data_IF_785386407200
#
_entry.id   IF_785386407200
#
_cell.length_a   1.000
_cell.length_b   1.000
_cell.length_c   1.000
_cell.angle_alpha   90.00
_cell.angle_beta   90.00
_cell.angle_gamma   90.00
#
_symmetry.space_group_name_H-M   'P 1'
#
loop_
_entity.id
_entity.type
_entity.pdbx_description
1 polymer ?
#
# COMPACT_ATOMS: atom_id res chain seq x y z
N UNK A 1 43.42 -24.87 41.12
CA UNK A 1 43.57 -24.00 39.72
C UNK A 1 42.44 -25.24 39.26
N UNK A 2 41.16 -25.52 39.84
CA UNK A 2 40.05 -26.90 39.09
C UNK A 2 39.91 -26.80 37.28
N UNK A 3 40.30 -27.37 36.62
CA UNK A 3 40.23 -27.24 34.86
C UNK A 3 39.07 -27.21 34.83
N UNK A 4 38.09 -27.97 35.58
CA UNK A 4 36.48 -27.89 35.81
C UNK A 4 35.88 -26.30 35.20
N UNK A 5 36.41 -25.55 36.46
CA UNK A 5 36.53 -23.43 36.53
C UNK A 5 36.72 -23.01 35.72
N UNK A 6 37.41 -23.67 34.62
CA UNK A 6 37.70 -22.74 33.24
C UNK A 6 36.67 -22.77 32.33
N UNK A 7 36.15 -24.28 32.23
CA UNK A 7 35.48 -24.75 31.49
C UNK A 7 34.01 -24.32 31.50
N UNK A 8 33.33 -23.98 32.70
CA UNK A 8 32.33 -23.51 32.95
C UNK A 8 32.19 -22.04 32.90
N UNK A 9 32.89 -21.27 32.81
CA UNK A 9 33.17 -19.76 32.55
C UNK A 9 33.17 -19.67 30.82
N UNK A 10 34.16 -20.57 30.26
CA UNK A 10 33.94 -20.26 28.46
C UNK A 10 32.96 -20.68 28.07
N UNK A 11 31.70 -21.83 28.67
CA UNK A 11 30.77 -21.97 27.97
C UNK A 11 29.55 -20.65 28.33
N UNK A 12 29.71 -19.95 29.76
CA UNK A 12 29.07 -19.32 30.09
C UNK A 12 28.90 -17.65 28.99
N UNK A 13 30.43 -17.99 28.60
CA UNK A 13 30.57 -16.21 28.02
C UNK A 13 30.31 -16.76 26.44
N UNK A 14 30.43 -17.95 25.84
CA UNK A 14 29.54 -18.48 24.63
C UNK A 14 28.03 -18.21 24.41
N UNK A 15 27.51 -18.20 25.64
CA UNK A 15 25.72 -18.79 25.97
C UNK A 15 25.69 -16.85 25.63
N UNK A 16 26.01 -15.92 26.57
CA UNK A 16 26.30 -14.77 26.42
C UNK A 16 26.04 -13.97 24.86
N UNK A 17 27.58 -14.74 24.33
CA UNK A 17 27.64 -13.87 22.52
C UNK A 17 26.42 -14.39 22.36
N UNK A 18 25.63 -15.53 21.94
CA UNK A 18 25.43 -16.02 20.92
C UNK A 18 23.79 -15.01 21.07
N UNK A 19 23.42 -15.12 22.75
CA UNK A 19 22.24 -14.32 23.25
C UNK A 19 22.44 -13.08 22.51
N UNK A 20 23.21 -12.76 22.71
CA UNK A 20 22.99 -10.99 22.29
C UNK A 20 23.02 -11.07 20.63
N UNK A 21 23.37 -11.62 19.78
CA UNK A 21 24.10 -11.50 18.56
C UNK A 21 22.32 -11.85 17.63
N UNK A 22 21.84 -12.54 18.83
CA UNK A 22 20.11 -12.74 17.83
C UNK A 22 19.56 -11.55 17.96
N UNK A 23 19.57 -10.92 19.01
CA UNK A 23 18.71 -9.68 19.04
C UNK A 23 19.32 -8.25 18.05
N UNK A 24 20.08 -8.50 17.26
CA UNK A 24 20.28 -7.25 16.44
C UNK A 24 19.98 -8.19 14.78
N UNK A 25 18.40 -7.74 14.78
CA UNK A 25 17.93 -7.49 13.72
C UNK A 25 16.70 -7.53 13.69
N UNK A 26 16.24 -6.18 14.85
CA UNK A 26 15.31 -5.40 14.82
C UNK A 26 15.31 -4.64 12.89
N UNK A 27 14.57 -5.18 12.06
CA UNK A 27 14.31 -4.78 10.89
C UNK A 27 13.38 -3.27 11.34
N UNK A 28 14.60 -2.43 10.54
CA UNK A 28 14.17 -1.03 10.27
C UNK A 28 13.73 -1.18 8.75
N UNK A 29 12.51 -1.64 8.37
CA UNK A 29 11.20 -1.43 7.81
C UNK A 29 10.99 -0.14 7.76
N UNK A 30 11.41 0.38 6.56
CA UNK A 30 11.10 2.04 6.35
C UNK A 30 9.72 1.73 6.25
N UNK A 31 8.80 2.41 6.91
CA UNK A 31 7.38 2.84 7.13
C UNK A 31 7.49 3.66 5.83
N UNK A 32 6.94 2.89 4.42
CA UNK A 32 6.29 4.00 3.26
C UNK A 32 5.15 4.52 3.75
N UNK A 33 5.49 5.75 4.58
CA UNK A 33 3.86 5.96 4.52
C UNK A 33 3.41 6.71 3.28
N UNK A 34 2.14 5.71 2.94
CA UNK A 34 1.44 6.10 2.02
C UNK A 34 0.82 7.39 1.45
N UNK A 35 0.70 7.61 0.41
CA UNK A 35 -0.11 8.99 0.60
C UNK A 35 -1.13 9.09 0.70
N UNK A 36 -1.76 10.02 2.03
CA UNK A 36 -3.14 9.47 2.78
C UNK A 36 -3.92 10.42 1.46
N UNK A 37 -4.52 10.36 0.39
CA UNK A 37 -5.98 10.58 -0.83
C UNK A 37 -6.49 8.96 0.52
N UNK A 38 -7.91 9.82 0.11
CA UNK A 38 -8.66 9.13 0.52
C UNK A 38 -9.12 7.66 -0.34
N UNK A 39 -9.85 7.13 -0.17
CA UNK A 39 -10.07 5.73 -0.92
C UNK A 39 -10.58 6.32 -2.40
N UNK A 40 -11.62 7.39 -2.19
CA UNK A 40 -12.27 7.41 -3.35
C UNK A 40 -10.74 8.26 -4.24
N UNK A 41 -10.19 9.16 -3.91
CA UNK A 41 -9.57 10.40 -4.22
C UNK A 41 -8.17 9.09 -4.85
N UNK A 42 -8.12 7.79 -4.26
CA UNK A 42 -6.97 7.03 -5.18
C UNK A 42 -7.74 6.70 -6.24
N UNK A 43 -8.98 6.30 -6.32
CA UNK A 43 -10.13 5.53 -7.40
C UNK A 43 -10.05 6.64 -8.05
N UNK A 44 -10.05 7.48 -8.28
CA UNK A 44 -10.66 8.59 -9.54
C UNK A 44 -9.20 9.37 -9.74
N UNK A 45 -7.77 9.07 -9.07
CA UNK A 45 -6.36 9.51 -9.72
C UNK A 45 -5.86 7.83 -10.21
N UNK A 46 -6.87 6.80 -9.99
CA UNK A 46 -6.15 5.78 -10.65
C UNK A 46 -6.96 5.19 -12.27
N UNK A 47 -8.01 5.82 -12.29
CA UNK A 47 -9.03 5.99 -12.82
C UNK A 47 -8.30 7.22 -14.26
N UNK A 48 -7.96 8.36 -13.41
CA UNK A 48 -7.26 9.24 -14.47
C UNK A 48 -5.95 9.22 -15.15
N UNK A 49 -5.14 8.11 -14.60
CA UNK A 49 -4.02 7.44 -15.01
C UNK A 49 -4.50 6.25 -16.56
N UNK A 50 -5.53 5.86 -16.45
CA UNK A 50 -5.85 5.01 -17.93
C UNK A 50 -5.94 5.60 -18.69
N UNK A 51 -6.31 6.82 -18.77
CA UNK A 51 -6.37 7.85 -20.09
C UNK A 51 -8.17 7.18 -21.20
N UNK A 52 -8.72 6.41 -20.66
CA UNK A 52 -10.14 5.70 -20.74
C UNK A 52 -10.90 6.85 -21.71
N UNK A 53 -10.93 8.04 -20.52
CA UNK A 53 -11.73 9.33 -21.32
C UNK A 53 -11.50 10.04 -21.77
N UNK A 54 -9.84 9.98 -22.75
CA UNK A 54 -9.80 10.34 -24.02
C UNK A 54 -9.84 10.01 -25.14
N UNK A 55 -11.01 9.74 -25.17
CA UNK A 55 -11.61 8.98 -26.36
C UNK A 55 -12.48 10.12 -27.19
N UNK A 56 -12.61 10.51 -28.40
CA UNK A 56 -13.21 11.38 -29.01
C UNK A 56 -15.11 11.54 -28.71
N UNK A 57 -15.37 9.89 -27.68
CA UNK A 57 -17.23 9.52 -27.26
C UNK A 57 -17.18 10.22 -26.26
N UNK A 58 -16.34 10.41 -25.17
CA UNK A 58 -16.41 10.29 -24.18
C UNK A 58 -15.60 11.83 -23.29
N UNK A 59 -16.49 12.85 -24.36
CA UNK A 59 -15.59 14.34 -23.79
C UNK A 59 -16.58 14.66 -22.50
N UNK A 60 -16.15 14.14 -21.27
CA UNK A 60 -16.23 14.25 -19.98
C UNK A 60 -15.38 15.56 -19.44
N UNK A 61 -16.47 16.42 -18.68
CA UNK A 61 -15.68 17.40 -18.34
C UNK A 61 -15.09 16.92 -16.82
N UNK A 62 -13.99 16.47 -17.05
CA UNK A 62 -13.38 15.90 -15.66
C UNK A 62 -12.95 17.10 -14.17
N UNK A 63 -13.28 18.21 -14.55
CA UNK A 63 -13.17 19.23 -13.36
C UNK A 63 -14.36 19.26 -12.50
N UNK A 64 -15.47 18.42 -12.95
CA UNK A 64 -16.44 18.34 -12.09
C UNK A 64 -15.90 17.00 -10.98
N UNK A 65 -17.24 16.36 -10.24
CA UNK A 65 -17.19 15.52 -9.72
C UNK A 65 -17.14 14.44 -10.39
N UNK A 66 -16.19 13.03 -9.75
CA UNK A 66 -16.34 12.19 -10.43
C UNK A 66 -17.03 11.43 -10.82
N UNK A 67 -18.47 11.22 -9.58
CA UNK A 67 -19.49 10.50 -9.77
C UNK A 67 -20.86 11.35 -10.63
N UNK A 68 -20.39 12.73 -11.59
CA UNK A 68 -21.13 13.29 -12.32
C UNK A 68 -20.24 13.11 -13.69
N UNK A 69 -19.33 11.90 -14.35
CA UNK A 69 -18.38 11.52 -15.24
C UNK A 69 -19.21 10.86 -15.78
N UNK A 70 -19.53 11.02 -17.21
CA UNK A 70 -20.00 10.25 -18.12
C UNK A 70 -19.21 8.75 -18.26
N UNK A 71 -20.54 7.60 -17.79
CA UNK A 71 -20.05 6.61 -17.76
C UNK A 71 -19.74 5.80 -16.61
N UNK A 72 -19.19 7.05 -15.46
CA UNK A 72 -19.37 6.61 -14.08
C UNK A 72 -20.63 6.28 -12.96
N UNK A 73 -20.63 5.36 -12.47
CA UNK A 73 -21.80 4.77 -11.54
C UNK A 73 -21.21 5.21 -10.33
N UNK A 74 -21.62 6.01 -9.28
CA UNK A 74 -20.94 5.59 -7.74
C UNK A 74 -22.36 5.21 -7.49
N UNK A 75 -22.00 4.71 -5.90
CA UNK A 75 -22.75 4.24 -4.20
C UNK A 75 -23.17 5.68 -3.54
N UNK A 76 -23.92 5.61 -2.50
CA UNK A 76 -24.19 6.65 -1.83
C UNK A 76 -22.86 7.31 -1.14
N UNK A 77 -21.83 6.44 -0.85
CA UNK A 77 -20.42 7.27 -0.73
C UNK A 77 -19.97 7.58 -1.51
N UNK A 78 -20.10 7.98 -2.50
CA UNK A 78 -19.42 8.67 -3.79
C UNK A 78 -18.09 7.59 -4.26
N UNK A 79 -17.97 6.69 -4.18
CA UNK A 79 -16.97 5.32 -4.76
C UNK A 79 -17.71 4.74 -5.83
N UNK A 80 -17.10 4.48 -6.62
CA UNK A 80 -16.74 4.30 -8.12
C UNK A 80 -17.68 2.47 -7.93
N UNK A 81 -18.37 2.12 -8.36
CA UNK A 81 -19.32 0.82 -8.68
C UNK A 81 -19.57 0.15 -9.96
N UNK A 82 -19.48 1.02 -10.65
CA UNK A 82 -19.30 0.80 -12.50
C UNK A 82 -18.68 1.95 -12.98
N UNK A 83 -18.01 1.34 -14.71
CA UNK A 83 -17.18 1.77 -15.51
C UNK A 83 -18.57 1.33 -16.76
N UNK A 84 -19.13 2.39 -17.53
CA UNK A 84 -19.56 1.96 -19.14
C UNK A 84 -18.22 2.45 -20.13
N UNK A 85 -17.94 1.42 -20.64
CA UNK A 85 -16.54 1.63 -21.51
C UNK A 85 -17.53 1.99 -22.92
N UNK A 86 -18.49 1.11 -23.01
CA UNK A 86 -19.25 1.21 -24.18
C UNK A 86 -20.69 2.51 -24.26
N UNK A 87 -20.72 2.62 -25.47
CA UNK A 87 -22.65 3.34 -25.39
C UNK A 87 -23.70 2.56 -25.51
N UNK A 88 -23.42 0.68 -25.74
CA UNK A 88 -24.64 0.55 -25.39
C UNK A 88 -24.78 -0.26 -23.92
N UNK A 89 -24.21 0.56 -22.93
CA UNK A 89 -23.88 0.41 -21.56
C UNK A 89 -24.67 1.21 -21.01
N UNK A 90 -24.69 2.78 -21.47
CA UNK A 90 -24.94 3.82 -20.74
C UNK A 90 -26.63 4.33 -20.75
#
# INVERSE_FOLDING_TARGET
>A
MDPASSIFRLAALVWVAIFTCDNVAVRTGTIVTASALSPIQLETKALLNTGWWNSSFWTANYSSDHCEWIGIACNSAGSIIQLHLSRDDI
#
